data_IF_492312372981
#
_entry.id   IF_492312372981
#
_cell.length_a   1.000
_cell.length_b   1.000
_cell.length_c   1.000
_cell.angle_alpha   90.00
_cell.angle_beta   90.00
_cell.angle_gamma   90.00
#
_symmetry.space_group_name_H-M   'P 1'
#
loop_
_entity.id
_entity.type
_entity.pdbx_description
1 polymer ?
#
# COMPACT_ATOMS: atom_id res chain seq x y z
N UNK A 1 23.62 -19.18 -16.08
CA UNK A 1 23.51 -18.64 -15.14
C UNK A 1 21.69 -17.95 -14.59
N UNK A 2 21.23 -19.25 -14.36
CA UNK A 2 19.95 -18.94 -14.43
C UNK A 2 19.18 -18.20 -12.96
N UNK A 3 20.26 -18.37 -12.64
CA UNK A 3 20.20 -18.25 -10.68
C UNK A 3 19.93 -16.71 -11.12
N UNK A 4 20.63 -15.81 -11.97
CA UNK A 4 20.30 -14.63 -12.36
C UNK A 4 18.90 -14.26 -12.90
N UNK A 5 18.02 -15.22 -13.21
CA UNK A 5 17.07 -14.71 -13.76
C UNK A 5 15.57 -15.53 -12.27
N UNK A 6 14.82 -14.36 -12.00
CA UNK A 6 13.93 -14.65 -11.10
C UNK A 6 12.45 -15.33 -11.67
N UNK A 7 12.03 -16.63 -11.28
CA UNK A 7 10.75 -16.37 -12.13
C UNK A 7 9.51 -15.01 -11.20
N UNK A 8 8.54 -15.35 -11.91
CA UNK A 8 7.64 -14.14 -11.88
C UNK A 8 7.28 -14.29 -10.27
N UNK A 9 6.72 -15.83 -9.51
CA UNK A 9 6.41 -16.00 -8.41
C UNK A 9 8.05 -15.26 -7.15
N UNK A 10 8.95 -16.00 -7.35
CA UNK A 10 10.16 -15.20 -6.77
C UNK A 10 9.67 -13.94 -6.71
N UNK A 11 9.86 -13.09 -8.00
CA UNK A 11 9.03 -11.58 -7.83
C UNK A 11 8.12 -11.18 -7.33
N UNK A 12 7.34 -12.10 -7.06
CA UNK A 12 6.17 -11.80 -6.75
C UNK A 12 6.41 -11.56 -5.49
N UNK A 13 7.34 -12.61 -4.76
CA UNK A 13 7.23 -12.72 -3.24
C UNK A 13 8.40 -11.59 -2.45
N UNK A 14 9.52 -11.40 -3.79
CA UNK A 14 10.29 -10.18 -3.09
C UNK A 14 9.46 -8.83 -3.21
N UNK A 15 8.25 -8.65 -3.52
CA UNK A 15 7.71 -7.49 -3.96
C UNK A 15 6.95 -7.59 -2.93
N UNK A 16 6.58 -8.68 -2.49
CA UNK A 16 5.76 -8.52 -1.17
C UNK A 16 6.27 -8.14 0.06
N UNK A 17 7.23 -8.77 0.29
CA UNK A 17 8.59 -8.52 1.70
C UNK A 17 8.44 -6.72 1.77
N UNK A 18 9.49 -6.32 0.32
CA UNK A 18 9.84 -5.72 0.28
C UNK A 18 8.55 -4.34 0.65
N UNK A 19 7.11 -4.72 0.04
CA UNK A 19 6.04 -3.30 0.80
C UNK A 19 5.78 -3.67 1.82
N UNK A 20 6.02 -4.80 2.49
CA UNK A 20 5.86 -5.34 3.98
C UNK A 20 6.84 -3.88 4.70
N UNK A 21 7.62 -4.22 4.70
CA UNK A 21 9.21 -3.46 4.90
C UNK A 21 9.52 -1.67 4.79
N UNK A 22 8.77 -1.21 3.79
CA UNK A 22 8.34 -0.03 3.07
C UNK A 22 7.15 0.22 3.94
N UNK A 23 6.13 -0.24 4.39
CA UNK A 23 5.01 0.18 5.26
C UNK A 23 5.64 0.53 6.49
N UNK A 24 6.27 -0.71 6.71
CA UNK A 24 6.79 -0.58 8.34
C UNK A 24 7.47 0.43 8.84
N UNK A 25 8.34 0.83 7.78
CA UNK A 25 9.64 1.63 7.84
C UNK A 25 9.08 2.67 6.95
N UNK A 26 8.10 3.25 6.44
CA UNK A 26 7.55 4.62 6.31
C UNK A 26 8.47 5.09 5.10
N UNK A 27 8.62 4.01 4.09
CA UNK A 27 9.81 4.35 3.12
C UNK A 27 8.75 4.23 1.93
N UNK A 28 8.25 5.61 1.42
CA UNK A 28 7.17 6.04 0.23
C UNK A 28 7.99 5.39 -0.82
N UNK A 29 8.91 6.01 -1.06
CA UNK A 29 9.46 5.20 -2.43
C UNK A 29 9.76 3.98 -2.69
N UNK A 30 9.87 3.15 -1.91
CA UNK A 30 10.11 2.00 -1.83
C UNK A 30 8.76 1.40 -2.16
N UNK A 31 7.43 2.02 -1.10
CA UNK A 31 6.20 1.26 -1.49
C UNK A 31 6.28 1.50 -2.68
N UNK A 32 6.00 2.50 -3.58
CA UNK A 32 5.90 2.55 -4.54
C UNK A 32 6.28 1.52 -5.58
N UNK A 33 8.16 1.56 -5.45
CA UNK A 33 8.84 0.63 -6.39
C UNK A 33 8.34 -0.45 -6.12
N UNK A 34 7.90 -1.46 -5.38
CA UNK A 34 7.46 -2.56 -4.83
C UNK A 34 5.79 -2.61 -5.02
N UNK A 35 4.90 -1.64 -5.66
CA UNK A 35 4.08 -2.34 -5.73
C UNK A 35 3.91 -2.12 -7.44
N UNK A 36 5.19 -1.65 -7.61
CA UNK A 36 4.96 -1.69 -9.24
C UNK A 36 5.27 -2.92 -9.31
N UNK A 37 6.65 -3.36 -8.93
CA UNK A 37 7.08 -4.47 -9.15
C UNK A 37 5.95 -5.67 -8.67
N UNK A 38 5.32 -5.57 -7.71
CA UNK A 38 4.35 -6.32 -7.43
C UNK A 38 3.04 -6.55 -8.96
N UNK A 39 2.97 -5.54 -9.31
CA UNK A 39 1.80 -5.72 -10.75
C UNK A 39 2.52 -6.27 -11.88
N UNK A 40 3.66 -6.48 -11.91
CA UNK A 40 4.53 -6.85 -12.90
C UNK A 40 4.30 -8.26 -12.42
N UNK A 41 5.15 -8.13 -11.91
CA UNK A 41 5.06 -9.58 -11.52
C UNK A 41 3.69 -10.23 -11.38
N UNK A 42 2.45 -10.04 -11.20
CA UNK A 42 1.15 -10.62 -11.10
C UNK A 42 0.63 -10.80 -13.02
N UNK A 43 1.22 -9.76 -13.76
CA UNK A 43 0.46 -9.36 -15.21
C UNK A 43 1.42 -10.81 -15.41
N UNK A 44 2.99 -10.87 -15.44
CA UNK A 44 3.49 -11.78 -15.94
C UNK A 44 3.17 -13.42 -15.57
N UNK A 45 2.69 -13.37 -14.26
CA UNK A 45 1.76 -14.70 -13.63
C UNK A 45 0.47 -15.03 -14.62
N UNK A 46 -0.35 -14.27 -14.70
CA UNK A 46 -1.18 -14.40 -15.46
C UNK A 46 -0.84 -14.23 -16.59
N UNK A 47 -0.28 -13.94 -17.52
CA UNK A 47 -0.23 -14.25 -18.79
C UNK A 47 0.64 -15.91 -19.07
N UNK A 48 1.55 -16.27 -17.91
CA UNK A 48 1.37 -17.38 -18.37
C UNK A 48 0.77 -18.24 -18.03
N UNK A 49 -0.27 -17.92 -16.86
CA UNK A 49 -1.37 -19.19 -16.67
C UNK A 49 -2.22 -19.25 -17.67
N UNK A 50 -2.56 -18.18 -19.21
CA UNK A 50 -3.76 -17.57 -19.71
C UNK A 50 -4.33 -19.36 -20.37
N UNK A 51 -2.71 -20.00 -20.73
CA UNK A 51 -3.54 -21.06 -21.48
C UNK A 51 -3.71 -22.79 -20.80
N UNK A 52 -2.76 -22.68 -19.66
CA UNK A 52 -2.68 -23.60 -18.85
C UNK A 52 -3.21 -23.67 -17.26
N UNK A 53 -3.15 -22.76 -16.86
CA UNK A 53 -3.44 -22.41 -15.47
C UNK A 53 -2.09 -22.70 -15.06
N UNK A 54 -2.68 -23.25 -13.40
CA UNK A 54 -1.01 -23.32 -12.63
C UNK A 54 -1.27 -24.93 -11.95
N UNK A 55 0.11 -25.54 -12.17
CA UNK A 55 -0.12 -27.02 -10.86
C UNK A 55 -0.46 -26.39 -9.19
N UNK A 56 -0.64 -27.56 -8.96
CA UNK A 56 -0.82 -27.49 -7.50
C UNK A 56 0.14 -26.93 -6.75
N UNK A 57 1.63 -26.70 -6.77
CA UNK A 57 2.37 -26.81 -5.93
C UNK A 57 2.18 -25.03 -5.84
N UNK A 58 2.47 -24.58 -7.48
CA UNK A 58 1.69 -22.92 -6.99
C UNK A 58 0.62 -22.31 -7.49
N UNK A 59 -0.11 -23.38 -7.21
CA UNK A 59 -1.60 -22.74 -6.59
C UNK A 59 -0.98 -22.59 -4.66
N UNK A 60 -0.75 -23.60 -4.23
CA UNK A 60 -0.50 -23.23 -3.01
C UNK A 60 0.44 -22.48 -2.50
N UNK A 61 1.17 -21.88 -3.42
CA UNK A 61 2.30 -20.75 -3.23
C UNK A 61 1.66 -19.58 -3.47
N UNK A 62 0.67 -19.25 -4.58
CA UNK A 62 -0.12 -18.64 -4.71
C UNK A 62 -1.23 -18.12 -3.47
N UNK A 63 -1.69 -19.50 -2.95
CA UNK A 63 -2.60 -18.66 -1.91
C UNK A 63 -1.64 -18.25 -0.64
N UNK A 64 -0.51 -18.46 -0.51
CA UNK A 64 0.34 -17.82 0.44
C UNK A 64 0.52 -16.11 0.21
N UNK A 65 0.90 -15.95 -0.94
CA UNK A 65 1.19 -15.07 -1.08
C UNK A 65 -0.09 -14.09 -1.39
N UNK A 66 -1.25 -14.40 -1.17
CA UNK A 66 -2.61 -13.91 -1.33
C UNK A 66 -2.69 -13.42 -0.07
N UNK A 67 -2.38 -13.62 0.73
CA UNK A 67 -2.67 -13.73 2.44
C UNK A 67 -1.50 -12.64 2.85
N UNK A 68 -0.28 -13.17 2.19
CA UNK A 68 0.41 -12.37 2.73
C UNK A 68 0.44 -10.46 2.38
N UNK A 69 0.11 -10.34 0.71
CA UNK A 69 -0.72 -9.14 0.56
C UNK A 69 -2.07 -8.97 0.83
N UNK A 70 -3.12 -9.59 1.50
CA UNK A 70 -3.94 -8.82 2.30
C UNK A 70 -3.28 -8.64 3.73
N UNK A 71 -2.25 -8.91 4.09
CA UNK A 71 -1.53 -8.18 5.39
C UNK A 71 -1.46 -7.25 5.14
N UNK A 72 -0.48 -7.31 3.99
CA UNK A 72 0.20 -5.90 3.65
C UNK A 72 -0.99 -4.74 3.44
N UNK A 73 -1.77 -5.21 3.06
CA UNK A 73 -3.27 -4.22 2.85
C UNK A 73 -3.78 -3.78 4.04
N UNK A 74 -3.55 -4.73 4.83
CA UNK A 74 -4.09 -4.37 5.98
C UNK A 74 -3.40 -3.43 6.63
N UNK A 75 -2.05 -3.90 6.52
CA UNK A 75 -1.04 -2.59 7.70
C UNK A 75 -1.15 -1.57 6.91
N UNK A 76 -1.14 -1.21 5.57
CA UNK A 76 -1.09 0.15 4.41
C UNK A 76 -2.45 1.10 5.09
N UNK A 77 -3.75 0.53 5.01
CA UNK A 77 -5.03 0.82 5.85
C UNK A 77 -4.95 1.23 7.02
N UNK A 78 -3.74 0.64 7.99
CA UNK A 78 -4.33 1.24 9.12
C UNK A 78 -3.04 2.81 8.95
N UNK A 79 -1.74 2.45 8.30
CA UNK A 79 -1.07 3.08 8.38
C UNK A 79 -1.79 4.94 7.25
N UNK A 80 -2.51 4.43 6.45
CA UNK A 80 -3.15 5.34 6.15
C UNK A 80 -3.74 5.99 7.35
N UNK A 81 -4.82 5.69 8.13
CA UNK A 81 -5.44 5.59 8.75
C UNK A 81 -4.78 6.79 9.84
N UNK A 82 -3.59 6.11 10.21
CA UNK A 82 -2.69 7.00 11.01
C UNK A 82 -2.08 8.24 10.53
N UNK A 83 -1.54 8.58 8.89
CA UNK A 83 -1.16 9.60 8.65
C UNK A 83 -2.33 10.77 8.73
N UNK A 84 -4.10 10.01 8.73
CA UNK A 84 -4.67 11.03 7.95
C UNK A 84 -5.16 11.74 9.35
N UNK A 85 -5.03 10.86 10.51
CA UNK A 85 -5.68 11.17 11.64
C UNK A 85 -4.53 12.37 11.92
N UNK A 86 -3.02 11.93 11.96
CA UNK A 86 -2.49 13.08 12.11
C UNK A 86 -2.36 14.31 11.57
N UNK A 87 -2.46 14.21 10.19
CA UNK A 87 -2.90 15.28 9.52
C UNK A 87 -4.02 16.54 9.66
N UNK A 88 -5.03 15.69 10.17
CA UNK A 88 -6.15 16.57 10.84
C UNK A 88 -6.00 17.01 12.30
N UNK A 89 -5.17 16.53 13.00
CA UNK A 89 -4.78 16.73 13.99
C UNK A 89 -3.94 18.04 13.99
N UNK A 90 -2.80 18.16 13.09
CA UNK A 90 -1.83 19.27 12.70
C UNK A 90 -2.91 20.68 11.96
N UNK A 91 -3.85 19.98 11.36
CA UNK A 91 -4.95 20.92 10.33
C UNK A 91 -5.38 21.67 11.09
N UNK A 92 -6.10 20.90 12.48
CA UNK A 92 -7.31 21.30 13.53
C UNK A 92 -6.37 22.47 13.93
N UNK A 93 -4.94 21.69 14.31
CA UNK A 93 -4.13 23.00 15.53
C UNK A 93 -4.26 24.47 14.82
N UNK A 94 -3.57 24.02 13.73
CA UNK A 94 -2.99 25.18 12.95
C UNK A 94 -4.60 25.73 12.74
N UNK A 95 -5.69 25.54 12.50
CA UNK A 95 -6.49 26.40 12.01
C UNK A 95 -7.24 26.93 13.62
N UNK A 96 -7.14 26.08 14.83
CA UNK A 96 -7.46 26.98 15.52
C UNK A 96 -6.76 28.07 15.92
N UNK A 97 -5.36 28.02 15.93
CA UNK A 97 -4.72 29.29 15.76
C UNK A 97 -4.72 30.37 15.10
N UNK A 98 -5.35 29.84 13.39
CA UNK A 98 -5.69 30.81 12.86
C UNK A 98 -7.14 32.04 12.59
N UNK A 99 -7.87 30.93 13.43
CA UNK A 99 -9.30 30.82 13.39
C UNK A 99 -9.04 32.01 14.86
N UNK A 100 -8.83 31.89 16.00
CA UNK A 100 -8.94 32.67 17.05
C UNK A 100 -8.15 34.22 17.01
N UNK A 101 -7.06 33.86 16.09
CA UNK A 101 -6.24 35.64 15.35
C UNK A 101 -7.81 36.34 14.35
N UNK A 102 -8.48 35.42 13.95
CA UNK A 102 -8.96 36.17 12.51
C UNK A 102 -10.70 35.98 13.32
N UNK A 103 -11.16 35.36 14.55
CA UNK A 103 -12.51 34.84 14.59
C UNK A 103 -13.25 34.62 13.71
N UNK A 104 -12.92 33.85 13.07
CA UNK A 104 -13.89 33.27 11.81
C UNK A 104 -14.15 31.82 11.84
N UNK A 105 -15.36 31.71 10.97
CA UNK A 105 -16.46 30.41 11.18
C UNK A 105 -15.64 29.45 9.95
N UNK A 106 -14.53 29.64 9.33
CA UNK A 106 -13.93 28.18 8.04
C UNK A 106 -14.36 26.99 8.70
N UNK A 107 -14.17 26.70 10.29
CA UNK A 107 -13.93 25.36 10.37
C UNK A 107 -14.83 24.33 9.52
N UNK A 108 -15.69 24.80 9.16
CA UNK A 108 -17.23 23.75 8.50
C UNK A 108 -16.87 23.74 7.21
N UNK A 109 -15.82 24.28 6.71
CA UNK A 109 -15.49 23.68 5.10
C UNK A 109 -14.73 22.55 5.21
N UNK A 110 -13.51 22.99 5.67
CA UNK A 110 -12.91 22.80 6.04
C UNK A 110 -12.79 20.82 6.36
N UNK A 111 -13.82 20.90 7.42
CA UNK A 111 -14.03 19.46 8.05
C UNK A 111 -14.93 18.48 6.79
N UNK A 112 -15.66 19.04 6.44
CA UNK A 112 -16.61 18.26 5.90
C UNK A 112 -16.07 17.44 3.92
N UNK A 113 -15.30 17.97 4.09
CA UNK A 113 -14.48 16.98 2.84
C UNK A 113 -13.33 16.02 3.12
N UNK A 114 -12.85 16.45 4.74
CA UNK A 114 -12.12 15.49 5.15
C UNK A 114 -12.78 14.57 5.41
N UNK A 115 -13.84 14.04 6.16
CA UNK A 115 -14.76 13.22 6.27
C UNK A 115 -15.35 12.24 5.38
N UNK A 116 -15.61 13.28 4.27
CA UNK A 116 -15.60 12.24 3.35
C UNK A 116 -14.93 11.50 2.49
N UNK A 117 -13.77 11.63 2.37
CA UNK A 117 -12.23 10.97 1.99
C UNK A 117 -12.17 9.95 2.87
#
# INVERSE_FOLDING_TARGET
MTSMTATPLQRLAAALEEEWRAIVEHDVEALVRSTQDKLDALRTLENSAAGFGFPAELQERLAELAEQNHANGILLARRRREVNWALRHLGRSESTGAYDAQGQTSTVSPVRPLAVA
#
